data_IF_288023408807
#
_entry.id   IF_288023408807
#
_cell.length_a   1.000
_cell.length_b   1.000
_cell.length_c   1.000
_cell.angle_alpha   90.00
_cell.angle_beta   90.00
_cell.angle_gamma   90.00
#
_symmetry.space_group_name_H-M   'P 1'
#
loop_
_entity.id
_entity.type
_entity.pdbx_description
1 polymer ?
#
# COMPACT_ATOMS: atom_id res chain seq x y z
N UNK A 1 -3.53 -20.07 -9.60
CA UNK A 1 -4.68 -19.98 -8.06
C UNK A 1 -3.76 -19.75 -6.95
N UNK A 2 -2.98 -18.24 -7.29
CA UNK A 2 -1.90 -17.63 -6.08
C UNK A 2 -2.32 -17.83 -4.78
N UNK A 3 -2.22 -19.00 -4.28
CA UNK A 3 -2.52 -19.65 -2.89
C UNK A 3 -1.36 -19.08 -1.71
N UNK A 4 -0.36 -19.27 -2.24
CA UNK A 4 1.33 -18.44 -2.08
C UNK A 4 1.07 -17.26 -1.55
N UNK A 5 0.47 -16.27 -1.41
CA UNK A 5 0.65 -14.93 -0.99
C UNK A 5 -0.20 -14.18 0.16
N UNK A 6 -1.72 -15.36 0.38
CA UNK A 6 -2.15 -14.61 1.15
C UNK A 6 -2.31 -15.54 2.57
N UNK A 7 -1.37 -15.19 3.43
CA UNK A 7 -1.78 -15.78 4.82
C UNK A 7 -0.72 -15.10 5.63
N UNK A 8 -1.26 -13.74 6.04
CA UNK A 8 -0.60 -12.99 7.16
C UNK A 8 0.50 -12.09 6.31
N UNK A 9 -0.06 -11.51 5.24
CA UNK A 9 0.66 -10.49 4.46
C UNK A 9 0.54 -9.29 4.01
N UNK A 10 -1.46 -8.72 4.90
CA UNK A 10 -1.58 -7.83 5.06
C UNK A 10 -0.56 -6.70 5.83
N UNK A 11 -0.14 -5.85 5.05
CA UNK A 11 1.35 -4.53 5.82
C UNK A 11 0.49 -3.88 6.35
N UNK A 12 -0.40 -3.37 5.61
CA UNK A 12 -0.88 -1.91 6.47
C UNK A 12 -2.36 -1.74 6.02
N UNK A 13 -3.09 -1.43 7.01
CA UNK A 13 -4.79 -1.02 6.80
C UNK A 13 -4.99 0.65 7.44
N UNK A 14 -5.80 0.82 6.50
CA UNK A 14 -6.44 2.23 7.00
C UNK A 14 -7.65 1.80 7.60
N UNK A 15 -7.61 2.81 9.34
CA UNK A 15 -9.01 2.36 9.90
C UNK A 15 -9.62 3.71 9.96
N UNK A 16 -10.68 3.72 10.13
CA UNK A 16 -11.51 5.04 10.45
C UNK A 16 -12.46 5.09 11.45
N UNK A 17 -11.70 5.69 13.02
CA UNK A 17 -12.31 5.16 14.40
C UNK A 17 -13.47 6.09 14.18
N UNK A 18 -14.91 6.00 14.78
CA UNK A 18 -16.03 6.71 14.91
C UNK A 18 -15.98 7.89 15.95
N UNK A 19 -14.82 7.78 17.26
CA UNK A 19 -15.28 9.01 18.09
C UNK A 19 -13.76 9.37 18.61
N UNK A 20 -13.23 10.26 19.06
CA UNK A 20 -11.84 10.89 19.75
C UNK A 20 -11.47 9.58 20.34
N UNK A 21 -12.11 9.30 21.07
CA UNK A 21 -11.79 8.06 22.33
C UNK A 21 -11.37 6.81 21.63
N UNK A 22 -12.21 6.24 20.21
CA UNK A 22 -11.48 5.35 19.59
C UNK A 22 -10.35 5.30 19.06
N UNK A 23 -10.22 6.55 18.42
CA UNK A 23 -8.74 7.06 18.23
C UNK A 23 -7.42 6.86 18.78
N UNK A 24 -8.15 7.80 20.27
CA UNK A 24 -6.76 7.77 20.91
C UNK A 24 -6.65 6.70 21.70
N UNK A 25 -7.57 6.02 21.83
CA UNK A 25 -7.74 4.02 22.39
C UNK A 25 -6.72 3.44 21.22
N UNK A 26 -6.52 3.59 20.09
CA UNK A 26 -5.98 2.99 19.07
C UNK A 26 -4.65 3.52 18.92
N UNK A 27 -4.34 4.90 19.15
CA UNK A 27 -2.66 5.24 19.28
C UNK A 27 -2.19 4.53 20.26
N UNK A 28 -3.00 4.43 21.67
CA UNK A 28 -2.60 4.01 22.43
C UNK A 28 -2.11 2.29 22.91
N UNK A 29 -2.39 1.67 22.12
CA UNK A 29 -2.70 0.45 22.24
C UNK A 29 -2.30 -0.51 20.93
N UNK A 30 -2.19 0.13 19.73
CA UNK A 30 -1.59 -0.35 19.08
C UNK A 30 0.19 -0.79 19.45
N UNK A 31 0.65 -1.78 19.30
CA UNK A 31 1.63 -2.62 20.12
C UNK A 31 2.84 -2.02 19.19
N UNK A 32 3.79 -2.44 19.77
CA UNK A 32 5.44 -1.92 19.51
C UNK A 32 5.92 -3.00 17.65
N UNK A 33 5.02 -3.80 17.32
CA UNK A 33 5.52 -4.37 16.31
C UNK A 33 4.75 -3.43 14.79
N UNK A 34 4.06 -2.51 15.20
CA UNK A 34 3.17 -1.44 14.27
C UNK A 34 3.58 0.03 14.89
N UNK A 35 3.29 0.67 13.66
CA UNK A 35 3.18 1.90 13.21
C UNK A 35 1.74 2.17 13.25
N UNK A 36 1.27 3.37 13.92
CA UNK A 36 0.22 3.71 13.30
C UNK A 36 0.24 5.82 13.29
N UNK A 37 -0.34 5.94 12.16
CA UNK A 37 -0.20 7.44 12.32
C UNK A 37 -1.45 8.16 12.06
N UNK A 38 -1.73 9.22 11.98
CA UNK A 38 -2.49 10.12 11.41
C UNK A 38 -2.73 9.89 9.89
N UNK A 39 -3.49 9.74 8.90
CA UNK A 39 -3.63 9.78 7.92
C UNK A 39 -4.24 10.96 7.19
N UNK A 40 -4.99 11.23 7.67
CA UNK A 40 -5.53 12.86 7.67
C UNK A 40 -6.32 13.74 8.66
N UNK A 41 -6.06 15.00 8.43
CA UNK A 41 -6.56 16.21 9.19
C UNK A 41 -8.05 16.87 8.31
N UNK A 42 -8.43 16.77 7.52
CA UNK A 42 -8.91 17.40 6.33
C UNK A 42 -10.40 17.11 5.75
N UNK A 43 -10.85 15.23 5.65
CA UNK A 43 -11.33 15.17 5.17
C UNK A 43 -12.04 14.08 5.87
N UNK A 44 -11.76 13.12 7.01
CA UNK A 44 -12.03 12.23 8.03
C UNK A 44 -11.16 12.40 9.66
N UNK A 45 -11.63 13.18 10.84
CA UNK A 45 -11.53 13.67 11.61
C UNK A 45 -10.40 12.80 12.56
N UNK A 46 -10.47 11.60 12.15
CA UNK A 46 -9.89 9.89 12.85
C UNK A 46 -8.91 9.40 11.75
N UNK A 47 -9.11 9.39 10.43
CA UNK A 47 -8.23 8.77 9.60
C UNK A 47 -7.12 8.13 10.70
N UNK A 48 -6.94 6.60 10.60
CA UNK A 48 -5.24 6.32 10.51
C UNK A 48 -4.95 5.62 9.85
N UNK A 49 -3.98 5.40 9.55
CA UNK A 49 -2.88 4.37 8.88
C UNK A 49 -1.86 3.62 9.96
N UNK A 50 -2.56 2.30 9.35
CA UNK A 50 -1.63 1.09 10.95
C UNK A 50 -0.58 0.08 9.62
N UNK A 51 0.43 0.13 10.06
CA UNK A 51 1.57 -0.86 9.66
C UNK A 51 1.94 -1.57 10.42
N UNK A 52 2.28 -2.71 9.24
CA UNK A 52 3.60 -3.51 10.11
C UNK A 52 5.15 -2.55 10.50
N UNK A 53 6.17 -2.61 11.01
CA UNK A 53 7.03 -2.16 11.02
C UNK A 53 7.99 -3.12 10.40
N UNK A 54 9.08 -1.97 9.43
CA UNK A 54 10.07 -2.74 7.99
C UNK A 54 9.85 -1.73 6.78
N UNK A 55 9.99 -2.75 5.88
CA UNK A 55 10.05 -1.88 4.52
C UNK A 55 9.30 -3.47 3.85
N UNK A 56 8.87 -2.85 2.68
CA UNK A 56 8.47 -3.66 1.89
C UNK A 56 9.03 -5.16 1.28
N UNK A 57 10.55 -4.49 1.03
CA UNK A 57 11.93 -5.33 0.77
C UNK A 57 11.31 -6.40 1.90
N UNK A 58 11.36 -6.45 3.01
CA UNK A 58 11.63 -7.35 4.05
C UNK A 58 10.25 -8.23 3.90
N UNK A 59 9.06 -8.24 3.18
CA UNK A 59 7.96 -9.39 2.72
C UNK A 59 7.72 -9.26 1.21
N UNK A 60 8.38 -9.19 0.57
CA UNK A 60 9.13 -9.39 -1.01
C UNK A 60 9.93 -9.00 -1.76
N UNK A 61 10.12 -9.96 -2.78
CA UNK A 61 11.25 -9.70 -3.38
C UNK A 61 10.64 -8.84 -4.57
N UNK A 62 11.72 -8.29 -4.93
CA UNK A 62 11.58 -6.87 -5.83
C UNK A 62 11.29 -7.69 -7.30
N UNK A 63 12.54 -8.40 -6.89
CA UNK A 63 12.69 -9.53 -8.55
C UNK A 63 11.78 -10.07 -9.36
N UNK A 64 10.92 -10.90 -8.36
CA UNK A 64 9.61 -11.60 -8.62
C UNK A 64 8.63 -10.72 -8.75
N UNK A 65 8.54 -9.55 -7.94
CA UNK A 65 7.04 -8.61 -8.51
C UNK A 65 7.41 -8.29 -9.63
N UNK A 66 8.50 -7.69 -9.93
CA UNK A 66 9.02 -6.91 -11.82
C UNK A 66 8.18 -7.96 -12.73
N UNK A 67 8.66 -9.56 -12.58
CA UNK A 67 8.67 -9.94 -13.35
C UNK A 67 7.33 -11.07 -13.73
N UNK A 68 6.59 -10.90 -12.30
CA UNK A 68 5.30 -11.16 -12.39
C UNK A 68 4.26 -10.27 -12.94
N UNK A 69 4.46 -9.21 -12.83
CA UNK A 69 3.90 -7.30 -13.57
C UNK A 69 3.83 -7.63 -15.04
N UNK A 70 5.23 -8.15 -15.35
CA UNK A 70 6.19 -8.38 -16.42
C UNK A 70 5.67 -9.15 -17.42
N UNK A 71 5.43 -10.45 -16.93
CA UNK A 71 4.43 -11.11 -17.66
C UNK A 71 2.99 -10.94 -17.75
N UNK A 72 2.20 -9.98 -17.12
CA UNK A 72 0.99 -9.88 -17.39
C UNK A 72 0.83 -8.73 -18.48
N UNK A 73 2.33 -8.19 -19.03
CA UNK A 73 2.02 -7.28 -19.93
C UNK A 73 2.56 -5.64 -19.57
N UNK A 74 2.73 -5.73 -18.19
CA UNK A 74 2.72 -4.96 -17.35
C UNK A 74 4.17 -4.06 -17.14
N UNK A 75 4.46 -3.07 -17.40
CA UNK A 75 6.32 -2.57 -17.66
C UNK A 75 6.12 -1.30 -16.53
N UNK A 76 6.38 -1.98 -14.88
CA UNK A 76 6.31 -1.28 -14.15
C UNK A 76 8.09 -0.59 -14.30
N UNK A 77 8.30 1.02 -13.59
CA UNK A 77 9.55 1.37 -13.13
C UNK A 77 10.38 0.86 -12.51
N UNK A 78 10.88 -0.02 -12.37
CA UNK A 78 12.02 -0.96 -11.76
C UNK A 78 12.89 0.11 -10.68
N UNK A 79 13.37 1.35 -11.29
CA UNK A 79 14.09 1.98 -10.18
C UNK A 79 13.21 2.79 -9.11
N UNK A 80 11.89 3.17 -9.33
CA UNK A 80 10.76 3.68 -8.49
C UNK A 80 10.05 2.97 -8.16
N UNK A 81 10.08 1.44 -8.45
CA UNK A 81 9.55 0.38 -7.63
C UNK A 81 10.67 0.11 -6.44
N UNK A 82 11.83 0.49 -6.90
CA UNK A 82 13.08 0.04 -5.80
C UNK A 82 12.74 1.33 -4.35
N UNK A 83 12.93 2.42 -5.07
CA UNK A 83 12.59 3.38 -3.94
C UNK A 83 11.61 3.41 -3.09
N UNK A 84 10.27 2.48 -3.77
CA UNK A 84 9.22 2.31 -2.50
C UNK A 84 9.73 1.29 -1.53
N UNK A 85 10.53 0.36 -2.87
CA UNK A 85 10.87 -1.15 -1.66
C UNK A 85 11.50 -0.82 -0.47
N UNK A 86 12.57 0.17 -0.40
CA UNK A 86 13.50 0.69 0.35
C UNK A 86 12.80 1.76 1.76
N UNK A 87 11.64 2.15 1.42
CA UNK A 87 11.11 2.87 2.56
C UNK A 87 10.59 1.91 3.80
N UNK A 88 10.55 2.98 5.09
CA UNK A 88 9.69 2.30 6.08
C UNK A 88 8.24 2.20 5.48
N UNK A 89 7.71 1.17 6.32
CA UNK A 89 6.27 1.42 5.96
C UNK A 89 5.69 2.26 7.15
N UNK A 90 5.93 2.96 7.47
CA UNK A 90 5.84 4.07 7.70
C UNK A 90 5.23 5.34 7.05
N UNK A 91 6.36 5.59 6.37
CA UNK A 91 6.25 6.66 5.00
C UNK A 91 5.14 6.79 4.50
N UNK A 92 4.59 5.72 4.28
CA UNK A 92 3.44 5.55 3.16
C UNK A 92 1.47 6.55 4.03
N UNK A 93 2.02 6.02 5.46
CA UNK A 93 1.07 6.84 6.33
C UNK A 93 1.20 8.92 6.35
N UNK A 94 2.33 8.82 5.94
CA UNK A 94 2.98 10.41 5.88
C UNK A 94 2.72 10.74 4.81
N UNK A 95 1.45 11.93 4.75
CA UNK A 95 1.04 12.51 3.50
C UNK A 95 2.13 13.73 3.36
N UNK A 96 2.77 14.40 4.18
CA UNK A 96 3.85 15.60 4.31
C UNK A 96 4.90 15.20 2.98
N UNK A 97 5.53 13.50 3.72
CA UNK A 97 6.50 12.92 2.84
C UNK A 97 5.93 11.90 1.28
N UNK A 98 4.86 11.42 1.48
CA UNK A 98 4.63 9.98 0.68
C UNK A 98 3.42 10.80 -0.33
N UNK A 99 4.17 10.42 -2.00
CA UNK A 99 3.84 11.00 -3.12
C UNK A 99 2.16 10.10 -3.47
N UNK A 100 2.64 8.72 -2.89
CA UNK A 100 1.47 8.20 -3.15
C UNK A 100 -0.08 8.53 -2.50
N UNK A 101 -0.70 8.91 -3.17
CA UNK A 101 -2.28 8.93 -2.46
C UNK A 101 -2.68 7.50 -2.41
N UNK A 102 -2.80 6.57 -1.53
CA UNK A 102 -3.24 5.13 -1.14
C UNK A 102 -5.15 5.41 -1.55
N UNK A 103 -5.42 6.11 -1.43
CA UNK A 103 -7.18 6.23 -1.47
C UNK A 103 -7.06 6.51 -2.68
N UNK A 104 -7.07 7.33 -3.90
CA UNK A 104 -6.80 8.33 -5.23
C UNK A 104 -5.47 7.76 -6.08
N UNK A 105 -5.10 6.67 -5.87
CA UNK A 105 -3.93 6.52 -6.23
C UNK A 105 -3.57 5.97 -8.01
N UNK A 106 -2.81 6.88 -8.52
CA UNK A 106 -2.84 7.15 -10.43
C UNK A 106 -1.44 6.36 -10.58
N UNK A 107 -1.72 5.97 -11.34
CA UNK A 107 -0.14 5.34 -11.43
C UNK A 107 0.35 3.69 -11.57
N UNK A 108 1.01 3.04 -12.24
CA UNK A 108 0.88 1.86 -12.40
C UNK A 108 2.28 1.40 -11.15
N UNK A 109 2.95 2.33 -10.73
CA UNK A 109 3.81 1.76 -9.45
C UNK A 109 3.07 2.19 -8.28
N UNK A 110 2.41 3.54 -8.06
CA UNK A 110 1.84 3.29 -7.05
C UNK A 110 0.23 2.53 -6.82
N UNK A 111 -0.05 1.94 -7.68
CA UNK A 111 -1.24 0.97 -7.59
C UNK A 111 -0.66 -0.18 -7.54
N UNK A 112 0.66 -0.88 -7.68
CA UNK A 112 0.90 -1.98 -7.51
C UNK A 112 1.49 -1.71 -6.08
N UNK A 113 2.42 -1.13 -5.65
CA UNK A 113 2.78 -0.62 -4.03
C UNK A 113 1.80 -0.42 -3.13
N UNK A 114 0.39 -0.17 -3.65
CA UNK A 114 -0.77 -0.10 -2.97
C UNK A 114 -1.52 -1.21 -2.54
N UNK A 115 -1.47 -2.36 -3.74
CA UNK A 115 -2.10 -3.81 -3.61
C UNK A 115 -0.93 -4.46 -2.44
N UNK A 116 0.56 -4.38 -2.66
CA UNK A 116 1.25 -4.83 -1.80
C UNK A 116 0.61 -4.84 -0.26
N UNK A 117 0.86 -3.66 0.15
CA UNK A 117 0.04 -2.72 1.03
C UNK A 117 -0.95 -3.13 1.41
N UNK A 118 -1.77 -3.30 0.73
CA UNK A 118 -3.14 -3.81 1.49
C UNK A 118 -3.67 -5.15 1.36
N UNK A 119 -2.66 -5.87 0.43
CA UNK A 119 -2.33 -7.39 0.87
C UNK A 119 -3.46 -7.89 -0.32
N UNK A 120 -3.95 -6.97 -1.46
CA UNK A 120 -4.88 -6.96 -2.42
C UNK A 120 -4.15 -8.18 -3.58
N UNK A 121 -5.01 -9.44 -4.17
CA UNK A 121 -4.48 -10.21 -4.82
C UNK A 121 -3.43 -9.28 -5.92
N UNK A 122 -2.38 -10.11 -6.85
CA UNK A 122 -1.72 -8.75 -7.74
C UNK A 122 -2.41 -9.00 -9.24
N UNK A 123 -3.56 -10.28 -9.53
CA UNK A 123 -4.39 -10.27 -10.40
C UNK A 123 -5.20 -9.45 -10.54
N UNK A 124 -5.52 -8.97 -9.35
CA UNK A 124 -6.56 -7.55 -8.79
C UNK A 124 -6.01 -6.65 -9.24
N UNK A 125 -5.22 -6.01 -9.01
CA UNK A 125 -4.07 -5.13 -9.29
C UNK A 125 -3.98 -5.25 -10.57
N UNK A 126 -3.37 -5.86 -10.96
CA UNK A 126 -3.55 -6.32 -13.19
C UNK A 126 -4.63 -5.93 -13.71
N UNK A 127 -5.57 -6.25 -12.81
CA UNK A 127 -6.64 -5.99 -13.67
C UNK A 127 -7.28 -4.54 -13.70
N UNK A 128 -7.00 -3.90 -12.65
CA UNK A 128 -7.22 -2.34 -12.71
C UNK A 128 -6.40 -1.88 -13.27
N UNK A 129 -5.02 -1.92 -13.26
CA UNK A 129 -4.03 -1.21 -14.47
C UNK A 129 -4.48 -1.64 -15.75
N UNK A 130 -5.16 -2.90 -16.48
CA UNK A 130 -5.45 -3.20 -17.50
C UNK A 130 -6.35 -1.49 -17.97
N UNK A 131 -7.87 -2.17 -17.10
CA UNK A 131 -8.97 -1.16 -17.09
C UNK A 131 -8.30 0.42 -17.62
N UNK A 132 -7.38 1.10 -16.49
CA UNK A 132 -7.20 2.10 -16.93
C UNK A 132 -6.64 2.29 -18.15
N UNK A 133 -5.29 1.58 -18.79
CA UNK A 133 -4.55 1.56 -20.11
C UNK A 133 -6.05 1.83 -21.26
N UNK A 134 -6.81 0.54 -20.89
CA UNK A 134 -8.03 0.71 -22.19
C UNK A 134 -8.70 2.09 -21.91
N UNK A 135 -8.92 2.64 -20.93
CA UNK A 135 -9.69 3.58 -20.89
C UNK A 135 -8.85 4.78 -21.57
N UNK A 136 -7.68 5.31 -21.25
CA UNK A 136 -7.16 6.01 -22.20
C UNK A 136 -6.58 6.53 -23.52
N UNK A 137 -6.95 4.97 -24.28
CA UNK A 137 -7.02 4.43 -25.66
C UNK A 137 -7.96 4.86 -26.60
N UNK A 138 -8.27 6.00 -26.40
CA UNK A 138 -9.36 6.64 -27.68
C UNK A 138 -8.57 8.07 -27.79
#
# INVERSE_FOLDING_TARGET
MNYAVQKNKKLAATVYPKTAEEYMQMIGTVGDEYYCYPYHTREYQYMLYVSRKGSLSDYFDLDQILSVYGACGIELDAEKMKKYFQKELSYFGNEEECEIQLHDCLGQEELAVTGLLFGYPVESTVALLKKEIDTCGY
#
